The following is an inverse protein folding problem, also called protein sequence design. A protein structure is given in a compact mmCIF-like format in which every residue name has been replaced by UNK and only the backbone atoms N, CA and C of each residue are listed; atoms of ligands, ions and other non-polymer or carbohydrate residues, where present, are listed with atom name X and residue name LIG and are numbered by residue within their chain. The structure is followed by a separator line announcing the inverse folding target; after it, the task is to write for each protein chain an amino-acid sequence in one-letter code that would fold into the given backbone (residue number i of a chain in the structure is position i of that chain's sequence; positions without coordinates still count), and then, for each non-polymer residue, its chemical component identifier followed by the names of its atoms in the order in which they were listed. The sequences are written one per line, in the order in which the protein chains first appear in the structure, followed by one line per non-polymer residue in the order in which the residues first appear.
data_IF_834295755174
#
_entry.id   IF_834295755174
#
_cell.length_a   1.000
_cell.length_b   1.000
_cell.length_c   1.000
_cell.angle_alpha   90.00
_cell.angle_beta   90.00
_cell.angle_gamma   90.00
#
_symmetry.space_group_name_H-M   'P 1'
#
loop_
_entity.id
_entity.type
_entity.pdbx_description
1 polymer ?
#
# COMPACT_ATOMS: atom_id res chain seq x y z
N UNK A 1 2.37 0.75 -20.33
CA UNK A 1 2.13 0.71 -18.84
C UNK A 1 1.16 -0.42 -18.24
N UNK A 2 1.48 -1.77 -17.30
CA UNK A 2 0.23 -1.94 -16.40
C UNK A 2 0.56 -1.38 -15.00
N UNK A 3 -0.49 -1.20 -14.10
CA UNK A 3 -0.07 -1.17 -12.84
C UNK A 3 0.31 -1.78 -12.33
N UNK A 4 0.30 -3.18 -12.13
CA UNK A 4 1.15 -4.26 -11.35
C UNK A 4 2.32 -3.94 -11.76
N UNK A 5 3.55 -3.61 -13.31
CA UNK A 5 4.36 -2.69 -13.53
C UNK A 5 4.55 -1.89 -12.67
N UNK A 6 3.55 -0.93 -12.52
CA UNK A 6 4.26 0.39 -12.00
C UNK A 6 4.24 0.19 -10.33
N UNK A 7 3.43 -0.70 -9.88
CA UNK A 7 3.47 -1.43 -8.37
C UNK A 7 5.08 -1.82 -8.11
N UNK A 8 5.25 -3.02 -8.95
CA UNK A 8 6.59 -3.64 -9.01
C UNK A 8 7.85 -2.62 -8.72
N UNK A 9 7.61 -1.86 -9.61
CA UNK A 9 8.97 -0.71 -9.78
C UNK A 9 9.26 -0.11 -9.15
N UNK A 10 7.93 0.20 -8.18
CA UNK A 10 7.83 1.66 -6.89
C UNK A 10 8.63 0.78 -5.58
N UNK A 11 7.96 -0.54 -5.41
CA UNK A 11 8.51 -1.38 -4.18
C UNK A 11 9.70 -1.89 -4.29
N UNK A 12 10.24 -2.27 -5.90
CA UNK A 12 11.77 -2.94 -5.82
C UNK A 12 12.68 -2.07 -5.54
N UNK A 13 12.67 -0.67 -6.24
CA UNK A 13 13.53 0.75 -6.80
C UNK A 13 13.54 1.74 -5.33
N UNK A 14 12.68 1.66 -5.06
CA UNK A 14 12.32 2.65 -3.74
C UNK A 14 11.38 1.92 -2.68
N UNK A 15 12.06 1.81 -1.34
CA UNK A 15 11.71 1.43 0.00
C UNK A 15 10.65 2.19 0.74
N UNK A 16 9.46 2.07 -0.29
CA UNK A 16 8.18 2.86 0.17
C UNK A 16 7.08 2.14 -0.22
N UNK A 17 5.94 1.98 0.53
CA UNK A 17 4.73 1.27 0.75
C UNK A 17 3.40 2.13 -0.09
N UNK A 18 3.06 1.83 -1.80
CA UNK A 18 2.49 2.56 -2.38
C UNK A 18 0.85 2.24 -1.19
N UNK A 19 0.43 3.55 -1.64
CA UNK A 19 -1.08 4.12 -1.41
C UNK A 19 -1.51 4.24 -2.41
N UNK A 20 -3.23 3.39 -2.71
CA UNK A 20 -3.72 3.59 -4.39
C UNK A 20 -5.01 3.85 -3.88
N UNK A 21 -5.84 4.67 -4.94
CA UNK A 21 -6.84 5.00 -4.84
C UNK A 21 -7.45 4.96 -6.03
N UNK A 22 -8.34 3.64 -6.10
CA UNK A 22 -8.19 3.20 -7.72
C UNK A 22 -9.57 1.81 -7.62
N UNK A 23 -9.25 0.75 -8.02
CA UNK A 23 -9.77 -0.40 -8.51
C UNK A 23 -10.04 -1.64 -7.42
N UNK A 24 -9.42 -1.47 -6.19
CA UNK A 24 -9.62 -2.33 -5.17
C UNK A 24 -8.46 -3.43 -5.32
N UNK A 25 -8.11 -4.20 -4.41
CA UNK A 25 -6.97 -5.35 -4.92
C UNK A 25 -7.41 -6.37 -5.70
N UNK A 26 -8.51 -6.54 -6.21
CA UNK A 26 -8.98 -7.72 -7.21
C UNK A 26 -8.29 -7.17 -8.28
N UNK A 27 -8.78 -6.00 -8.99
CA UNK A 27 -8.14 -5.73 -10.34
C UNK A 27 -6.52 -5.58 -10.48
N UNK A 28 -5.79 -5.58 -9.39
CA UNK A 28 -4.21 -5.35 -9.80
C UNK A 28 -3.86 -6.52 -10.39
N UNK A 29 -4.14 -7.56 -9.48
CA UNK A 29 -3.44 -9.08 -9.54
C UNK A 29 -2.16 -8.97 -9.00
N UNK A 30 -2.08 -7.74 -7.92
CA UNK A 30 -0.91 -7.62 -6.96
C UNK A 30 -1.29 -8.90 -5.57
N UNK A 31 -0.22 -9.00 -4.83
CA UNK A 31 -0.60 -9.78 -3.21
C UNK A 31 -1.79 -8.43 -2.61
N UNK A 32 -2.63 -8.68 -1.27
CA UNK A 32 -3.08 -8.13 -0.96
C UNK A 32 -2.02 -7.10 0.04
N UNK A 33 -1.06 -7.38 0.38
CA UNK A 33 -0.46 -7.26 1.21
C UNK A 33 0.43 -5.99 0.61
N UNK A 34 0.91 -6.49 -0.67
CA UNK A 34 2.02 -5.14 -1.33
C UNK A 34 2.16 -3.55 -0.88
N UNK A 35 0.92 -3.32 -1.25
CA UNK A 35 0.16 -1.80 -1.04
C UNK A 35 -0.83 -1.96 -0.41
N UNK A 36 -1.34 -0.37 0.39
CA UNK A 36 -2.08 -0.06 0.79
C UNK A 36 -3.52 0.51 0.10
N UNK A 37 -4.61 -0.27 -0.23
CA UNK A 37 -5.71 0.23 -0.38
C UNK A 37 -6.84 1.24 -0.02
N UNK A 38 -6.96 2.75 -0.20
CA UNK A 38 -7.68 3.29 0.41
C UNK A 38 -9.26 2.85 0.86
N UNK A 39 -9.60 1.46 0.00
CA UNK A 39 -10.80 1.30 0.34
C UNK A 39 -10.99 0.30 1.11
N UNK A 40 -9.83 -0.06 1.95
CA UNK A 40 -9.47 -0.82 2.63
C UNK A 40 -10.11 -0.52 4.01
N UNK A 41 -10.13 0.96 4.46
CA UNK A 41 -10.22 1.72 5.03
C UNK A 41 -12.04 2.08 5.04
N UNK A 42 -12.32 2.60 6.12
CA UNK A 42 -13.55 3.07 6.62
C UNK A 42 -13.90 4.51 6.15
N UNK A 43 -12.77 5.70 6.41
CA UNK A 43 -12.93 6.97 6.36
C UNK A 43 -11.40 6.92 5.94
N UNK A 44 -11.19 8.19 5.96
CA UNK A 44 -9.83 9.08 5.72
C UNK A 44 -9.03 8.84 6.90
N UNK A 45 -10.20 9.43 7.85
CA UNK A 45 -9.16 9.10 9.36
C UNK A 45 -8.37 8.22 9.44
N UNK A 46 -9.40 6.99 9.21
CA UNK A 46 -8.35 5.55 9.75
C UNK A 46 -7.75 5.38 8.98
N UNK A 47 -7.49 5.84 7.62
CA UNK A 47 -6.40 5.77 6.65
C UNK A 47 -5.32 6.21 7.44
N UNK A 48 -5.03 7.43 8.09
CA UNK A 48 -4.41 8.64 7.99
C UNK A 48 -3.57 7.80 9.08
N UNK A 49 -4.54 7.60 10.28
CA UNK A 49 -4.59 6.65 11.51
C UNK A 49 -3.04 5.92 11.43
N UNK A 50 -3.29 5.25 10.76
CA UNK A 50 -2.71 3.78 9.84
C UNK A 50 -1.17 4.19 9.01
N UNK A 51 -1.26 5.48 8.33
CA UNK A 51 -0.47 5.82 7.88
C UNK A 51 0.73 6.24 9.21
N UNK A 52 0.69 6.86 9.70
CA UNK A 52 0.85 7.35 11.27
C UNK A 52 1.46 6.09 11.98
N UNK A 53 0.72 5.33 12.03
CA UNK A 53 1.39 4.04 13.20
C UNK A 53 2.01 3.19 11.70
N UNK A 54 2.38 2.87 10.95
CA UNK A 54 3.65 2.66 9.93
C UNK A 54 4.71 3.71 10.20
N UNK A 55 4.01 4.83 10.13
CA UNK A 55 5.54 5.82 10.00
C UNK A 55 6.39 5.67 11.69
N UNK A 56 5.98 5.30 12.65
CA UNK A 56 6.30 5.39 14.18
C UNK A 56 6.48 3.85 14.17
N UNK A 57 6.46 2.96 13.52
CA UNK A 57 6.66 1.99 14.05
C UNK A 57 7.22 0.51 12.64
N UNK A 58 8.88 0.82 12.55
CA UNK A 58 9.68 0.09 11.87
C UNK A 58 9.10 -1.14 11.39
N UNK A 59 8.93 -2.07 12.84
CA UNK A 59 8.77 -3.71 12.27
C UNK A 59 7.35 -4.05 11.68
N UNK A 60 6.30 -2.57 12.00
CA UNK A 60 4.95 -3.01 11.25
C UNK A 60 5.12 -2.44 9.67
N UNK A 61 6.22 -1.56 9.35
CA UNK A 61 6.48 -1.11 7.70
C UNK A 61 7.49 -2.15 7.13
N UNK A 62 7.47 -2.93 7.80
CA UNK A 62 8.90 -4.10 7.34
C UNK A 62 8.01 -5.52 6.84
N UNK A 63 7.06 -5.27 7.50
CA UNK A 63 6.32 -6.18 7.09
C UNK A 63 5.62 -6.32 5.24
N UNK A 64 5.40 -5.27 4.77
CA UNK A 64 4.88 -5.12 3.12
C UNK A 64 6.48 -5.53 2.23
N UNK A 65 8.07 -6.22 2.94
CA UNK A 65 8.29 -6.34 2.17
C UNK A 65 8.99 -7.62 2.74
#
# INVERSE_FOLDING_TARGET
MTILKKLRDLILTYDVIPVTYGLGHELTGAPKDAYIDVFDFPDVQSLAAYLLYLDSNTTAYNEYF
#
